data_IF_802987356341
#
_entry.id   IF_802987356341
#
_cell.length_a   1.000
_cell.length_b   1.000
_cell.length_c   1.000
_cell.angle_alpha   90.00
_cell.angle_beta   90.00
_cell.angle_gamma   90.00
#
_symmetry.space_group_name_H-M   'P 1'
#
loop_
_entity.id
_entity.type
_entity.pdbx_description
1 polymer ?
#
# COMPACT_ATOMS: atom_id res chain seq x y z
N UNK A 1 -11.66 23.90 -9.51
CA UNK A 1 -11.94 22.36 -9.64
C UNK A 1 -11.40 21.29 -8.50
N UNK A 2 -11.65 20.32 -8.49
CA UNK A 2 -11.41 19.49 -7.57
C UNK A 2 -10.71 17.68 -8.03
N UNK A 3 -9.80 17.65 -7.30
CA UNK A 3 -9.07 16.50 -7.26
C UNK A 3 -9.84 15.47 -7.11
N UNK A 4 -9.87 14.22 -8.09
CA UNK A 4 -10.31 12.83 -8.23
C UNK A 4 -9.27 11.67 -7.78
N UNK A 5 -9.35 11.03 -6.74
CA UNK A 5 -8.74 9.77 -6.29
C UNK A 5 -9.44 8.49 -6.77
N UNK A 6 -8.56 7.63 -7.49
CA UNK A 6 -9.35 6.47 -7.51
C UNK A 6 -8.58 5.46 -6.59
N UNK A 7 -9.37 4.48 -5.91
CA UNK A 7 -9.14 2.90 -4.79
C UNK A 7 -8.55 1.89 -6.10
N UNK A 8 -7.75 1.57 -5.98
CA UNK A 8 -7.68 0.18 -6.74
C UNK A 8 -7.12 -1.37 -5.98
N UNK A 9 -7.40 -2.11 -6.50
CA UNK A 9 -6.96 -3.56 -5.84
C UNK A 9 -5.28 -3.60 -6.01
N UNK A 10 -4.68 -4.04 -4.58
CA UNK A 10 -3.28 -3.86 -5.01
C UNK A 10 -2.38 -4.81 -6.15
N UNK A 11 -3.05 -5.93 -5.87
CA UNK A 11 -2.58 -7.37 -6.96
C UNK A 11 -2.55 -6.33 -8.67
N UNK A 12 -3.37 -5.63 -8.84
CA UNK A 12 -3.20 -5.24 -10.25
C UNK A 12 -2.28 -5.01 -10.40
N UNK A 13 -0.98 -4.12 -9.97
CA UNK A 13 0.30 -3.98 -10.51
C UNK A 13 0.92 -5.53 -10.77
N UNK A 14 0.44 -6.13 -10.19
CA UNK A 14 1.04 -7.87 -10.96
C UNK A 14 0.90 -8.90 -11.83
N UNK A 15 -0.62 -8.32 -12.53
CA UNK A 15 -1.09 -8.72 -13.57
C UNK A 15 -0.72 -8.88 -15.30
N UNK A 16 -0.01 -9.89 -15.62
CA UNK A 16 0.60 -10.00 -16.90
C UNK A 16 -0.21 -9.94 -18.02
N UNK A 17 -1.85 -9.74 -17.89
CA UNK A 17 -2.49 -10.23 -18.73
C UNK A 17 -3.69 -8.62 -18.86
N UNK A 18 -3.14 -7.57 -17.85
CA UNK A 18 -3.58 -5.95 -17.43
C UNK A 18 -4.84 -5.85 -16.81
N UNK A 19 -5.79 -6.96 -17.11
CA UNK A 19 -7.24 -6.87 -16.24
C UNK A 19 -7.68 -8.32 -15.65
N UNK A 20 -7.71 -8.59 -14.64
CA UNK A 20 -7.70 -9.79 -13.40
C UNK A 20 -9.41 -10.02 -13.96
N UNK A 21 -10.00 -9.70 -14.73
CA UNK A 21 -11.68 -9.97 -14.72
C UNK A 21 -12.28 -8.85 -13.91
N UNK A 22 -11.57 -8.08 -13.16
CA UNK A 22 -12.09 -6.91 -11.90
C UNK A 22 -12.34 -5.83 -12.81
N UNK A 23 -11.94 -5.07 -14.08
CA UNK A 23 -12.27 -4.15 -14.77
C UNK A 23 -11.17 -3.13 -14.11
N UNK A 24 -9.91 -3.33 -13.39
CA UNK A 24 -8.97 -2.40 -12.88
C UNK A 24 -7.82 -2.78 -13.44
N UNK A 25 -7.46 -1.14 -14.36
CA UNK A 25 -6.10 -1.21 -14.93
C UNK A 25 -5.35 -0.12 -14.72
N UNK A 26 -4.18 0.39 -13.93
CA UNK A 26 -3.65 1.03 -13.74
C UNK A 26 -3.16 2.00 -14.46
N UNK A 27 -2.72 1.92 -15.76
CA UNK A 27 -2.54 2.34 -16.99
C UNK A 27 -3.86 3.10 -17.70
N UNK A 28 -5.24 2.77 -17.61
CA UNK A 28 -6.48 3.39 -18.03
C UNK A 28 -6.66 4.52 -16.94
N UNK A 29 -6.72 3.79 -15.80
CA UNK A 29 -7.44 4.84 -14.48
C UNK A 29 -6.31 5.93 -14.71
N UNK A 30 -5.05 5.94 -14.74
CA UNK A 30 -4.34 6.93 -14.53
C UNK A 30 -4.11 8.09 -15.70
N UNK A 31 -5.09 7.78 -16.84
CA UNK A 31 -5.24 8.99 -17.55
C UNK A 31 -7.02 9.61 -16.81
N UNK A 32 -7.55 9.33 -16.39
CA UNK A 32 -8.96 9.60 -15.61
C UNK A 32 -8.64 10.31 -14.17
N UNK A 33 -7.72 10.26 -13.65
CA UNK A 33 -7.61 10.25 -12.24
C UNK A 33 -6.84 10.88 -12.02
N UNK A 34 -6.41 11.75 -10.94
CA UNK A 34 -5.33 12.51 -10.69
C UNK A 34 -4.55 11.83 -9.76
N UNK A 35 -4.79 10.92 -8.64
CA UNK A 35 -4.54 9.88 -8.17
C UNK A 35 -4.65 8.69 -8.13
N UNK A 36 -4.07 7.87 -7.77
CA UNK A 36 -4.13 6.11 -7.60
C UNK A 36 -3.65 5.87 -5.91
N UNK A 37 -4.98 4.92 -5.46
CA UNK A 37 -4.55 4.67 -3.85
C UNK A 37 -5.14 3.17 -3.99
N UNK A 38 -4.08 2.93 -4.54
CA UNK A 38 -3.75 1.05 -4.90
C UNK A 38 -3.92 0.76 -3.19
N UNK A 39 -4.90 -0.27 -2.82
CA UNK A 39 -4.79 -1.35 -1.59
C UNK A 39 -3.97 -2.36 -1.56
N UNK A 40 -2.95 -1.66 -1.14
CA UNK A 40 -1.41 -2.72 -1.20
C UNK A 40 -1.83 -3.98 0.37
N UNK A 41 -2.65 -4.49 0.84
CA UNK A 41 -3.13 -5.16 2.20
C UNK A 41 -1.74 -6.55 1.96
N UNK A 42 -0.54 -6.54 2.70
CA UNK A 42 0.23 -7.84 2.05
C UNK A 42 -0.54 -9.39 2.26
N UNK A 43 -1.40 -9.29 3.08
CA UNK A 43 -2.03 -10.42 3.54
C UNK A 43 -3.19 -10.65 2.46
N UNK A 44 -3.65 -9.97 1.31
CA UNK A 44 -4.48 -10.46 0.15
C UNK A 44 -3.88 -10.73 -0.96
N UNK A 45 -2.35 -10.67 -1.07
CA UNK A 45 -1.51 -10.95 -1.86
C UNK A 45 -0.99 -12.89 -2.04
N UNK A 46 -0.99 -13.06 -2.75
CA UNK A 46 -1.22 -14.37 -3.39
C UNK A 46 -0.27 -14.98 -2.88
N UNK A 47 0.40 -16.44 -2.32
CA UNK A 47 1.55 -17.31 -2.17
C UNK A 47 2.59 -17.41 -3.26
N UNK A 48 3.71 -17.25 -2.72
CA UNK A 48 4.72 -17.14 -3.73
C UNK A 48 4.91 -15.85 -4.71
N UNK A 49 4.47 -15.04 -4.56
CA UNK A 49 4.50 -13.66 -5.23
C UNK A 49 6.29 -13.10 -4.77
N UNK A 50 7.09 -12.63 -5.81
CA UNK A 50 8.36 -12.04 -5.57
C UNK A 50 8.96 -13.03 -4.78
N UNK A 51 8.20 -14.66 -4.70
CA UNK A 51 9.16 -15.36 -4.27
C UNK A 51 8.56 -15.85 -2.86
N UNK A 52 8.15 -15.10 -2.37
CA UNK A 52 7.79 -14.84 -1.01
C UNK A 52 6.28 -15.86 -0.41
N UNK A 53 6.67 -17.12 0.07
CA UNK A 53 5.85 -17.70 1.01
C UNK A 53 5.21 -17.34 1.17
N UNK A 54 5.12 -16.47 2.29
CA UNK A 54 3.82 -16.02 3.24
C UNK A 54 3.91 -14.35 2.95
N UNK A 55 2.80 -13.57 1.88
CA UNK A 55 3.30 -12.08 1.92
C UNK A 55 2.34 -11.12 3.03
N UNK A 56 2.18 -11.85 3.67
CA UNK A 56 1.44 -11.30 5.05
C UNK A 56 2.86 -11.34 6.69
N UNK A 57 4.00 -11.52 5.76
CA UNK A 57 5.07 -12.10 6.76
C UNK A 57 5.93 -11.13 6.22
N UNK A 58 5.82 -9.95 5.07
CA UNK A 58 6.79 -9.33 4.20
C UNK A 58 6.05 -8.22 3.76
N UNK A 59 5.81 -7.19 4.83
CA UNK A 59 4.71 -6.40 4.27
C UNK A 59 5.37 -5.39 3.88
N UNK A 60 7.09 -4.98 4.37
CA UNK A 60 8.00 -3.81 3.21
C UNK A 60 7.94 -4.17 2.01
N UNK A 61 8.27 -5.44 1.57
CA UNK A 61 8.50 -6.08 0.46
C UNK A 61 7.17 -6.08 -0.97
N UNK A 62 5.87 -6.28 0.01
CA UNK A 62 5.20 -6.37 -0.92
C UNK A 62 4.56 -5.00 -1.12
N UNK A 63 4.75 -4.04 -0.30
CA UNK A 63 4.26 -2.37 -0.53
C UNK A 63 5.29 -1.81 -1.59
N UNK A 64 6.58 -1.89 -1.00
CA UNK A 64 7.73 -0.92 -2.00
C UNK A 64 7.19 -2.06 -3.35
N UNK A 65 7.37 -2.92 -3.64
CA UNK A 65 7.77 -3.93 -5.26
C UNK A 65 6.49 -3.32 -5.61
N UNK A 66 5.21 -3.13 -4.91
CA UNK A 66 3.92 -2.86 -5.44
C UNK A 66 4.04 -1.66 -6.26
N UNK A 67 4.47 -1.23 -5.16
CA UNK A 67 4.76 1.42 -5.21
C UNK A 67 5.68 0.89 -6.62
N UNK A 68 6.73 0.42 -6.66
CA UNK A 68 7.91 0.28 -8.08
C UNK A 68 7.32 -0.37 -9.35
N UNK A 69 6.31 -1.33 -9.20
CA UNK A 69 5.86 -1.95 -10.05
C UNK A 69 4.57 -0.92 -10.88
N UNK A 70 4.04 -0.28 -9.95
CA UNK A 70 3.13 0.72 -10.43
C UNK A 70 4.04 2.31 -11.23
N UNK A 71 5.13 2.61 -11.33
CA UNK A 71 5.41 3.25 -11.58
C UNK A 71 5.97 3.31 -13.66
N UNK A 72 5.53 1.93 -14.15
CA UNK A 72 5.81 1.53 -14.81
C UNK A 72 4.64 2.65 -15.90
N UNK A 73 3.69 2.77 -15.78
CA UNK A 73 2.58 3.13 -15.84
C UNK A 73 1.74 4.41 -14.86
N UNK A 74 2.39 5.14 -14.19
CA UNK A 74 1.71 5.91 -13.14
C UNK A 74 3.34 6.93 -12.41
N UNK A 75 3.15 8.19 -12.48
CA UNK A 75 4.17 8.58 -11.85
C UNK A 75 4.49 8.51 -10.45
N UNK A 76 5.27 8.27 -9.86
CA UNK A 76 5.08 7.60 -8.28
C UNK A 76 4.41 8.58 -7.10
N UNK A 77 4.44 10.55 -7.45
CA UNK A 77 4.05 11.61 -6.66
C UNK A 77 2.78 11.10 -6.96
N UNK A 78 2.47 10.38 -7.45
CA UNK A 78 0.42 10.20 -8.10
C UNK A 78 0.03 9.36 -7.63
N UNK A 79 0.54 8.08 -6.51
CA UNK A 79 0.22 7.36 -5.72
C UNK A 79 0.46 7.58 -4.55
N UNK A 80 -0.68 6.88 -3.93
CA UNK A 80 -0.90 7.18 -2.00
C UNK A 80 -1.46 5.33 -1.54
N UNK A 81 -0.78 4.46 -1.56
CA UNK A 81 -1.24 3.24 -1.56
C UNK A 81 -2.07 3.57 -0.05
N UNK A 82 -3.52 2.68 0.65
CA UNK A 82 -3.79 1.91 1.19
C UNK A 82 -3.00 1.12 2.27
N UNK A 83 -2.75 1.39 3.33
CA UNK A 83 -1.42 0.08 4.07
C UNK A 83 -2.76 -0.62 5.38
N UNK A 84 -2.48 -2.04 5.66
CA UNK A 84 -3.33 -2.81 6.22
C UNK A 84 -2.75 -2.49 8.05
N UNK A 85 -4.11 -2.10 8.11
CA UNK A 85 -4.07 -2.03 9.85
C UNK A 85 -5.46 -3.01 10.75
N UNK A 86 -5.38 -4.22 9.49
CA UNK A 86 -6.30 -4.92 10.15
C UNK A 86 -5.80 -7.08 10.31
N UNK A 87 -6.43 -7.35 10.99
CA UNK A 87 -5.64 -8.98 10.28
C UNK A 87 -6.83 -9.89 9.77
N UNK A 88 -5.67 -10.46 8.72
CA UNK A 88 -6.11 -11.42 7.81
C UNK A 88 -7.74 -12.62 8.14
N UNK A 89 -8.45 -12.60 7.48
CA UNK A 89 -9.84 -13.11 8.20
C UNK A 89 -9.62 -14.31 7.15
N UNK A 90 -8.87 -14.79 5.96
CA UNK A 90 -8.74 -15.53 5.11
C UNK A 90 -7.47 -16.78 5.39
N UNK A 91 -6.37 -16.43 5.47
CA UNK A 91 -5.18 -17.68 5.82
C UNK A 91 -4.47 -17.54 7.34
N UNK A 92 -3.67 -16.42 7.37
CA UNK A 92 -2.48 -16.56 8.77
C UNK A 92 -3.64 -15.99 9.84
N UNK A 93 -4.22 -15.30 9.98
CA UNK A 93 -4.87 -14.39 11.44
C UNK A 93 -3.19 -13.94 11.88
N UNK A 94 -2.69 -13.11 11.16
CA UNK A 94 -1.38 -12.53 11.48
C UNK A 94 -1.91 -11.02 11.94
N UNK A 95 -1.17 -10.90 12.89
CA UNK A 95 -1.96 -9.20 13.61
C UNK A 95 -1.10 -8.44 13.21
N UNK A 96 -1.19 -7.07 12.59
CA UNK A 96 -0.60 -6.28 11.80
C UNK A 96 -0.21 -5.09 12.97
N UNK A 97 0.46 -5.42 13.84
CA UNK A 97 1.03 -4.19 15.08
C UNK A 97 1.90 -3.52 14.76
N UNK A 98 3.00 -2.22 15.73
CA UNK A 98 3.77 -1.71 15.54
C UNK A 98 4.87 -2.00 14.29
N UNK A 99 5.43 -3.06 14.51
CA UNK A 99 6.69 -3.51 13.48
C UNK A 99 6.25 -3.79 12.23
N UNK A 100 5.00 -4.57 11.54
CA UNK A 100 4.22 -4.11 10.56
C UNK A 100 3.64 -3.10 9.83
N UNK A 101 3.20 -2.34 11.10
CA UNK A 101 2.72 -0.83 10.46
C UNK A 101 4.32 0.06 9.94
N UNK A 102 5.26 -0.51 10.55
CA UNK A 102 6.02 0.43 10.55
C UNK A 102 6.56 0.05 9.60
N UNK A 103 6.64 -1.07 8.72
CA UNK A 103 7.94 -1.72 7.54
C UNK A 103 6.70 -1.31 6.36
N UNK A 104 5.44 -1.29 6.28
CA UNK A 104 4.44 -1.14 5.30
C UNK A 104 4.64 0.78 5.22
N UNK A 105 4.84 1.91 6.16
CA UNK A 105 5.24 2.81 6.38
C UNK A 105 6.49 3.27 5.33
N UNK A 106 7.57 2.85 6.26
CA UNK A 106 8.95 2.91 5.53
C UNK A 106 9.03 2.42 3.97
N UNK A 107 7.94 1.52 3.45
CA UNK A 107 8.32 0.83 2.44
C UNK A 107 7.87 2.21 1.67
N UNK A 108 6.71 2.83 2.14
CA UNK A 108 5.48 3.92 1.04
C UNK A 108 6.86 5.07 1.63
N UNK A 109 7.50 5.69 2.41
CA UNK A 109 8.44 6.95 2.66
C UNK A 109 10.06 6.29 2.07
N UNK A 110 10.33 4.84 1.57
CA UNK A 110 11.16 4.60 0.81
C UNK A 110 10.98 4.63 -0.80
N UNK A 111 9.73 5.32 -1.42
CA UNK A 111 9.88 5.58 -2.60
C UNK A 111 9.10 6.72 -3.00
N UNK A 112 9.37 7.42 -4.03
CA UNK A 112 8.72 9.14 -4.69
C UNK A 112 6.97 9.14 -4.39
N UNK A 113 6.09 8.03 -3.69
CA UNK A 113 4.90 8.21 -3.40
C UNK A 113 4.31 9.32 -2.45
N UNK A 114 3.32 9.99 -2.92
CA UNK A 114 2.51 11.13 -1.47
C UNK A 114 1.76 10.59 -0.43
N UNK A 115 2.74 10.12 0.26
CA UNK A 115 2.42 9.46 1.72
C UNK A 115 1.45 8.39 1.43
N UNK A 116 0.53 7.68 2.52
CA UNK A 116 -0.26 6.41 2.65
C UNK A 116 -1.51 6.67 3.38
N UNK A 117 -2.23 6.10 3.20
CA UNK A 117 -3.57 5.72 3.73
C UNK A 117 -3.45 4.90 4.72
N UNK A 118 -4.27 4.50 5.78
CA UNK A 118 -3.92 3.03 6.48
C UNK A 118 -5.79 2.74 7.04
N UNK A 119 -5.88 1.41 6.49
CA UNK A 119 -7.25 0.62 6.89
C UNK A 119 -7.42 0.45 8.31
N UNK A 120 -8.83 0.30 8.57
CA UNK A 120 -9.02 -0.58 9.50
C UNK A 120 -10.36 -0.60 9.66
N UNK A 121 -11.37 -1.54 9.58
CA UNK A 121 -12.53 -1.45 9.32
C UNK A 121 -13.37 -1.42 11.18
N UNK A 122 -12.29 -1.61 12.04
CA UNK A 122 -13.06 -0.72 13.54
C UNK A 122 -12.36 0.52 13.77
N UNK A 123 -12.03 1.33 12.71
CA UNK A 123 -11.34 2.46 13.17
C UNK A 123 -10.07 2.76 14.03
N UNK A 124 -9.83 1.73 15.02
CA UNK A 124 -9.05 1.66 16.26
C UNK A 124 -7.31 1.64 15.57
N UNK A 125 -6.87 2.89 15.93
CA UNK A 125 -5.21 2.41 15.52
C UNK A 125 -4.24 2.95 16.68
N UNK A 126 -3.17 1.97 16.75
CA UNK A 126 -2.28 2.46 17.91
C UNK A 126 -1.15 3.31 17.32
N UNK A 127 -0.55 4.14 18.27
CA UNK A 127 0.56 5.23 17.26
C UNK A 127 1.95 4.62 17.37
N UNK A 128 2.15 3.12 17.99
CA UNK A 128 3.47 2.40 17.97
C UNK A 128 4.11 2.27 16.54
N UNK A 129 3.21 1.51 15.80
CA UNK A 129 3.99 1.87 13.87
C UNK A 129 3.70 2.95 13.80
N UNK A 130 3.01 4.32 13.56
CA UNK A 130 2.80 5.57 13.07
C UNK A 130 4.57 6.27 13.83
N UNK A 131 4.52 6.60 14.82
CA UNK A 131 5.66 7.79 15.01
C UNK A 131 7.24 7.41 14.95
N UNK A 132 7.68 7.98 13.54
CA UNK A 132 9.04 7.99 13.42
C UNK A 132 9.51 8.89 13.72
N UNK A 133 10.29 8.48 15.36
CA UNK A 133 10.92 8.90 16.12
C UNK A 133 11.99 10.37 15.49
N UNK A 134 12.74 9.79 14.58
CA UNK A 134 13.63 10.90 13.97
C UNK A 134 13.19 11.88 13.30
N UNK A 135 11.99 11.48 12.51
CA UNK A 135 11.11 12.58 11.21
C UNK A 135 10.28 13.44 11.92
N UNK A 136 9.35 12.53 12.48
CA UNK A 136 8.42 13.71 13.43
C UNK A 136 8.77 14.73 14.27
N UNK A 137 9.97 14.38 15.12
CA UNK A 137 10.44 15.71 15.68
C UNK A 137 10.86 16.68 14.91
N UNK A 138 11.21 16.85 13.27
CA UNK A 138 11.88 17.47 12.30
C UNK A 138 10.49 18.24 11.60
N UNK A 139 9.56 17.30 11.42
CA UNK A 139 7.94 18.30 10.51
C UNK A 139 7.11 18.88 11.42
N UNK A 140 7.22 18.46 13.20
CA UNK A 140 6.49 19.63 13.95
C UNK A 140 6.89 19.54 15.55
N UNK A 141 8.02 20.54 15.16
CA UNK A 141 8.59 21.18 16.03
C UNK A 141 7.51 21.54 17.09
N UNK A 142 7.47 21.52 18.88
CA UNK A 142 6.41 22.13 19.37
C UNK A 142 6.29 23.47 19.63
#
# INVERSE_FOLDING_TARGET
>A
GAFLSVDTYGYVAWNQDSDTNIGHRTDILAKHADYLAPMLYPSGFNKGILGIDDPSLEPYRIIKASLLKMEESVEPVRLRPWLQYFKDYAFSRHHYNAREIREQVRASDDTDCSGWLLWNPSSRYDRGGLINTEIDLIRYPK
#
